data_IF_291670257245
#
_entry.id   IF_291670257245
#
_cell.length_a   1.000
_cell.length_b   1.000
_cell.length_c   1.000
_cell.angle_alpha   90.00
_cell.angle_beta   90.00
_cell.angle_gamma   90.00
#
_symmetry.space_group_name_H-M   'P 1'
#
loop_
_entity.id
_entity.type
_entity.pdbx_description
1 polymer ?
#
# COMPACT_ATOMS: atom_id res chain seq x y z
N UNK A 1 -13.24 10.39 -19.88
CA UNK A 1 -13.66 9.46 -18.47
C UNK A 1 -13.00 8.96 -17.64
N UNK A 2 -12.89 9.41 -16.26
CA UNK A 2 -11.93 8.77 -15.50
C UNK A 2 -12.72 7.76 -14.45
N UNK A 3 -11.28 6.77 -14.32
CA UNK A 3 -11.92 5.26 -14.08
C UNK A 3 -11.94 5.91 -12.49
N UNK A 4 -12.05 5.05 -11.34
CA UNK A 4 -12.06 4.89 -10.29
C UNK A 4 -10.61 5.32 -9.41
N UNK A 5 -9.73 4.42 -9.76
CA UNK A 5 -8.48 4.58 -9.70
C UNK A 5 -7.87 6.40 -9.66
N UNK A 6 -8.56 6.91 -11.10
CA UNK A 6 -8.11 8.05 -11.52
C UNK A 6 -8.66 8.82 -10.88
N UNK A 7 -10.11 9.07 -10.44
CA UNK A 7 -10.27 9.88 -9.56
C UNK A 7 -9.86 9.93 -8.15
N UNK A 8 -9.39 8.43 -7.36
CA UNK A 8 -8.78 8.86 -6.39
C UNK A 8 -7.53 9.80 -6.40
N UNK A 9 -6.66 9.26 -7.45
CA UNK A 9 -5.67 9.65 -7.54
C UNK A 9 -5.25 11.48 -7.55
N UNK A 10 -6.51 11.95 -8.55
CA UNK A 10 -6.40 13.45 -8.61
C UNK A 10 -6.79 13.95 -7.24
N UNK A 11 -7.78 13.07 -6.46
CA UNK A 11 -8.09 13.86 -4.77
C UNK A 11 -6.81 13.79 -3.76
N UNK A 12 -5.94 12.41 -4.13
CA UNK A 12 -4.80 12.95 -3.35
C UNK A 12 -3.37 13.87 -3.87
N UNK A 13 -3.64 13.87 -5.45
CA UNK A 13 -2.85 14.84 -5.67
C UNK A 13 -3.14 16.64 -5.55
N UNK A 14 -4.58 16.64 -4.76
CA UNK A 14 -5.18 17.87 -4.65
C UNK A 14 -4.81 17.36 -2.88
N UNK A 15 -4.17 16.78 -2.26
CA UNK A 15 -3.76 16.62 -0.79
C UNK A 15 -5.01 16.25 -0.16
N UNK A 16 -5.68 15.56 -0.29
CA UNK A 16 -7.01 14.90 0.60
C UNK A 16 -6.54 13.77 1.39
N UNK A 17 -6.76 13.61 2.65
CA UNK A 17 -6.07 12.61 2.88
C UNK A 17 -7.03 11.44 2.65
N UNK A 18 -6.91 9.76 2.85
CA UNK A 18 -7.29 8.87 2.04
C UNK A 18 -8.74 8.92 2.97
N UNK A 19 -9.28 9.34 4.13
CA UNK A 19 -10.04 9.62 5.49
C UNK A 19 -11.18 10.48 4.30
N UNK A 20 -10.22 11.70 3.97
CA UNK A 20 -11.18 12.38 3.58
C UNK A 20 -12.13 12.13 2.02
N UNK A 21 -11.19 11.26 1.27
CA UNK A 21 -11.34 10.99 0.16
C UNK A 21 -12.63 9.92 0.20
N UNK A 22 -12.50 8.91 1.54
CA UNK A 22 -13.47 7.95 1.68
C UNK A 22 -14.82 8.24 1.66
N UNK A 23 -14.64 9.33 2.42
CA UNK A 23 -15.81 10.54 2.53
C UNK A 23 -16.59 11.08 2.22
N UNK A 24 -15.94 11.85 1.03
CA UNK A 24 -16.41 12.04 -0.59
C UNK A 24 -16.78 11.19 -0.80
N UNK A 25 -16.18 10.35 -1.59
CA UNK A 25 -16.64 8.91 -2.69
C UNK A 25 -17.57 8.11 -1.98
N UNK A 26 -18.20 8.42 -0.64
CA UNK A 26 -18.82 7.21 0.25
C UNK A 26 -18.36 5.75 -0.07
N UNK A 27 -16.82 5.26 0.34
CA UNK A 27 -16.27 4.27 0.19
C UNK A 27 -15.86 4.23 1.65
N UNK A 28 -15.50 2.90 2.18
CA UNK A 28 -14.60 2.85 3.45
C UNK A 28 -13.01 3.09 2.94
N UNK A 29 -12.71 3.12 4.43
CA UNK A 29 -10.74 4.31 4.03
C UNK A 29 -10.41 2.90 3.35
N UNK A 30 -10.72 1.59 4.21
CA UNK A 30 -10.18 0.15 3.60
C UNK A 30 -9.89 0.51 1.44
N UNK A 31 -11.05 0.91 1.32
CA UNK A 31 -11.39 0.43 -0.27
C UNK A 31 -10.14 1.60 -0.68
N UNK A 32 -10.21 3.01 -0.37
CA UNK A 32 -9.41 3.80 -0.79
C UNK A 32 -8.04 3.37 -0.88
N UNK A 33 -7.33 2.80 0.70
CA UNK A 33 -6.20 2.44 0.85
C UNK A 33 -5.64 1.05 -0.27
N UNK A 34 -6.99 0.13 -0.79
CA UNK A 34 -6.91 -0.51 -1.66
C UNK A 34 -6.30 0.04 -2.93
N UNK A 35 -7.25 1.11 -3.50
CA UNK A 35 -7.15 2.20 -4.45
C UNK A 35 -5.64 2.52 -4.58
N UNK A 36 -5.17 2.91 -3.47
CA UNK A 36 -3.95 3.90 -2.99
C UNK A 36 -2.49 2.42 -3.35
N UNK A 37 -2.81 1.43 -3.16
CA UNK A 37 -1.99 0.47 -3.21
C UNK A 37 -2.02 0.31 -4.43
N UNK A 38 -3.25 -0.19 -5.50
CA UNK A 38 -3.06 -0.18 -7.13
C UNK A 38 -2.06 1.05 -8.02
N UNK A 39 -2.85 2.05 -7.41
CA UNK A 39 -1.96 3.25 -8.15
C UNK A 39 -0.25 2.72 -7.82
N UNK A 40 0.04 2.67 -6.58
CA UNK A 40 1.65 2.30 -6.54
C UNK A 40 2.53 1.47 -7.26
N UNK A 41 1.23 0.40 -7.44
CA UNK A 41 1.53 -0.99 -8.18
C UNK A 41 1.85 -0.31 -9.42
N UNK A 42 1.21 0.15 -9.98
CA UNK A 42 1.42 0.85 -11.64
C UNK A 42 2.19 1.80 -11.55
N UNK A 43 2.71 2.60 -10.34
CA UNK A 43 3.98 3.50 -11.12
C UNK A 43 3.00 4.90 -10.74
N UNK A 44 1.97 4.80 -10.79
CA UNK A 44 1.20 6.19 -11.33
C UNK A 44 0.91 7.04 -9.90
N UNK A 45 1.26 6.57 -8.31
CA UNK A 45 1.95 7.25 -7.08
C UNK A 45 2.61 7.14 -6.54
N UNK A 46 3.29 8.38 -6.47
CA UNK A 46 4.39 8.06 -5.03
C UNK A 46 3.73 8.42 -3.22
N UNK A 47 3.56 7.05 -2.99
CA UNK A 47 3.32 7.59 -1.41
C UNK A 47 4.41 7.61 -0.51
N UNK A 48 5.53 7.60 -0.74
CA UNK A 48 6.82 7.92 0.19
C UNK A 48 6.48 8.32 1.49
N UNK A 49 5.30 9.89 1.15
CA UNK A 49 5.20 10.71 2.57
C UNK A 49 4.36 9.84 3.27
N UNK A 50 3.16 8.89 3.07
CA UNK A 50 2.08 8.35 3.81
C UNK A 50 2.85 7.68 4.78
N UNK A 51 4.14 6.56 5.10
CA UNK A 51 4.52 6.31 6.10
C UNK A 51 5.67 6.52 6.50
N UNK A 52 5.50 6.56 7.93
CA UNK A 52 7.13 6.85 8.54
C UNK A 52 8.34 6.36 8.08
N UNK A 53 9.56 7.22 8.07
CA UNK A 53 10.93 6.55 7.44
C UNK A 53 10.93 5.42 8.55
N UNK A 54 10.54 5.72 9.58
CA UNK A 54 11.71 4.26 10.68
C UNK A 54 10.52 3.26 10.25
N UNK A 55 9.21 3.11 10.04
CA UNK A 55 8.46 2.21 9.98
C UNK A 55 8.32 1.86 8.71
N UNK A 56 8.67 2.38 7.88
CA UNK A 56 8.94 2.19 6.37
C UNK A 56 10.07 1.24 6.35
N UNK A 57 11.13 1.51 7.14
CA UNK A 57 12.29 0.97 7.21
C UNK A 57 11.98 -0.65 7.82
N UNK A 58 11.16 -0.63 8.68
CA UNK A 58 10.83 -2.10 9.75
C UNK A 58 10.01 -2.93 8.97
N UNK A 59 9.18 -1.81 8.16
CA UNK A 59 8.22 -2.97 7.07
C UNK A 59 9.10 -3.85 5.93
N UNK A 60 10.32 -2.70 5.03
CA UNK A 60 10.78 -3.25 4.29
C UNK A 60 11.75 -4.72 4.90
N UNK A 61 12.10 -4.55 5.69
CA UNK A 61 13.10 -5.23 6.33
C UNK A 61 12.63 -6.59 6.47
N UNK A 62 11.29 -6.64 7.05
CA UNK A 62 10.32 -7.74 7.05
C UNK A 62 10.61 -8.36 6.01
N UNK A 63 9.64 -7.78 4.89
CA UNK A 63 9.39 -8.73 3.90
C UNK A 63 10.52 -9.04 2.86
N UNK A 64 11.70 -8.12 3.05
CA UNK A 64 13.17 -8.53 2.01
C UNK A 64 13.55 -10.40 3.63
N UNK A 65 13.07 -10.05 4.56
CA UNK A 65 13.62 -11.81 4.90
C UNK A 65 12.43 -12.74 5.05
N UNK A 66 10.96 -12.18 4.95
CA UNK A 66 9.94 -13.40 4.69
C UNK A 66 9.79 -13.73 3.51
N UNK A 67 9.61 -15.20 3.25
CA UNK A 67 8.82 -16.05 2.18
C UNK A 67 7.48 -15.76 2.15
N UNK A 68 6.78 -14.99 2.90
CA UNK A 68 4.74 -15.42 3.74
C UNK A 68 4.88 -13.66 2.91
N UNK A 69 4.50 -13.54 2.12
CA UNK A 69 4.21 -11.99 1.54
C UNK A 69 2.70 -11.15 1.93
N UNK A 70 2.16 -12.07 2.86
CA UNK A 70 0.91 -11.81 3.21
C UNK A 70 0.41 -11.10 4.12
N UNK A 71 -0.58 -9.86 4.34
CA UNK A 71 -0.65 -8.96 5.09
C UNK A 71 -0.62 -8.92 6.50
N UNK A 72 -1.73 -10.25 6.90
CA UNK A 72 -1.79 -10.84 7.73
C UNK A 72 -0.56 -11.48 8.83
N UNK A 73 0.06 -11.87 8.45
CA UNK A 73 1.53 -12.64 8.82
C UNK A 73 2.44 -11.03 9.39
N UNK A 74 2.52 -10.16 7.97
CA UNK A 74 3.00 -9.34 8.41
C UNK A 74 2.93 -8.97 9.75
N UNK A 75 1.32 -8.82 10.06
CA UNK A 75 0.65 -7.98 11.40
C UNK A 75 0.97 -8.90 12.30
N UNK A 76 0.86 -9.54 12.15
CA UNK A 76 1.25 -10.75 13.88
C UNK A 76 2.61 -10.53 14.20
N UNK A 77 3.91 -10.33 13.03
CA UNK A 77 5.23 -9.84 13.54
C UNK A 77 5.52 -8.84 13.70
N UNK A 78 5.10 -7.78 12.85
CA UNK A 78 5.15 -6.25 13.63
C UNK A 78 4.89 -5.89 14.40
N UNK A 79 3.43 -6.48 14.98
CA UNK A 79 2.91 -5.62 15.93
C UNK A 79 2.08 -4.77 15.94
N UNK A 80 0.89 -4.39 17.39
CA UNK A 80 0.22 -3.12 16.92
C UNK A 80 0.54 -1.93 16.63
N UNK A 81 1.65 -1.27 16.41
CA UNK A 81 2.52 -0.19 16.38
C UNK A 81 2.33 0.11 14.68
N UNK A 82 2.06 -0.92 13.69
CA UNK A 82 2.38 -0.64 12.69
C UNK A 82 0.62 -1.23 11.95
N UNK A 83 0.17 -0.60 11.01
CA UNK A 83 -1.30 -0.76 10.95
C UNK A 83 -1.12 -1.25 9.27
N UNK A 84 -2.00 -2.11 9.47
CA UNK A 84 -2.19 -3.31 7.62
C UNK A 84 -2.08 -1.78 6.73
N UNK A 85 -2.43 -0.43 7.07
CA UNK A 85 -2.99 0.15 5.89
C UNK A 85 -0.73 0.88 5.28
N UNK A 86 -0.38 1.01 6.36
CA UNK A 86 0.87 1.57 6.13
C UNK A 86 1.71 0.16 6.05
N UNK A 87 1.88 -1.08 6.27
CA UNK A 87 1.97 -2.48 5.55
C UNK A 87 2.11 -2.94 4.25
N UNK A 88 0.68 -2.20 4.08
CA UNK A 88 -0.56 -2.13 2.46
C UNK A 88 0.29 -1.06 1.96
N UNK A 89 0.55 -0.42 1.94
CA UNK A 89 1.40 0.68 1.46
C UNK A 89 2.99 0.21 0.72
N UNK A 90 3.25 -0.06 1.65
CA UNK A 90 4.75 -0.71 1.87
C UNK A 90 5.44 -1.49 1.10
N UNK A 91 4.19 -3.01 0.94
CA UNK A 91 4.48 -3.48 0.16
C UNK A 91 4.04 -3.76 -1.10
N UNK A 92 3.47 -2.84 -1.58
CA UNK A 92 3.10 -2.42 -2.75
C UNK A 92 4.13 -1.48 -3.64
N UNK A 93 4.65 -0.98 -2.90
CA UNK A 93 5.94 -0.37 -3.34
C UNK A 93 7.18 -1.49 -3.72
N UNK A 94 7.20 -2.68 -2.97
CA UNK A 94 8.14 -3.76 -3.36
C UNK A 94 7.73 -4.69 -4.63
N UNK A 95 6.04 -4.64 -4.11
CA UNK A 95 5.61 -5.28 -5.47
C UNK A 95 6.11 -4.23 -6.84
N UNK A 96 5.86 -2.91 -7.11
CA UNK A 96 6.12 -2.27 -8.34
C UNK A 96 7.59 -2.77 -8.68
N UNK A 97 8.43 -3.00 -7.67
CA UNK A 97 10.44 -2.95 -7.43
C UNK A 97 10.35 -4.01 -7.73
N UNK A 98 9.14 -5.35 -7.54
CA UNK A 98 9.09 -6.76 -8.62
C UNK A 98 9.77 -7.66 -7.50
N UNK A 99 10.31 -7.18 -6.07
CA UNK A 99 10.42 -8.46 -5.23
C UNK A 99 9.52 -9.57 -5.19
N UNK A 100 8.54 -9.33 -5.00
CA UNK A 100 7.08 -10.39 -4.88
C UNK A 100 6.87 -11.07 -6.26
N UNK A 101 7.00 -10.40 -7.01
CA UNK A 101 6.31 -10.72 -8.77
C UNK A 101 6.95 -12.08 -9.08
N UNK A 102 8.71 -11.88 -8.61
CA UNK A 102 9.26 -12.87 -8.53
C UNK A 102 8.84 -14.34 -7.88
N UNK A 103 8.61 -14.04 -6.65
CA UNK A 103 8.09 -15.45 -5.45
C UNK A 103 7.03 -15.69 -6.20
N UNK A 104 6.06 -14.74 -6.95
CA UNK A 104 4.54 -15.43 -7.39
C UNK A 104 5.33 -16.22 -8.48
N UNK A 105 5.48 -15.72 -9.51
CA UNK A 105 6.38 -16.05 -10.57
C UNK A 105 6.73 -18.17 -10.57
N UNK A 106 7.33 -17.77 -9.37
CA UNK A 106 8.51 -19.19 -9.04
C UNK A 106 7.13 -20.42 -7.91
N UNK A 107 6.04 -20.06 -8.02
CA UNK A 107 5.32 -20.69 -7.29
C UNK A 107 4.03 -21.29 -8.52
N UNK A 108 3.82 -20.82 -9.71
CA UNK A 108 3.60 -21.36 -10.93
C UNK A 108 3.95 -22.13 -11.59
#
# INVERSE_FOLDING_TARGET
QLDTYSITKRMLDDSLTPEEIAEKRNYSVSTIYNHISSLIKQGRYDASGMVAVGKRTEIREYFECTRDPGLKAAKEVLGDSFSYDDIKIVRSELERERFFEIAENEEE
#
